data_IF_443286818489
#
_entry.id   IF_443286818489
#
_cell.length_a   1.000
_cell.length_b   1.000
_cell.length_c   1.000
_cell.angle_alpha   90.00
_cell.angle_beta   90.00
_cell.angle_gamma   90.00
#
_symmetry.space_group_name_H-M   'P 1'
#
loop_
_entity.id
_entity.type
_entity.pdbx_description
1 polymer ?
#
# COMPACT_ATOMS: atom_id res chain seq x y z
N UNK A 1 18.09 19.83 -15.58
CA UNK A 1 16.90 19.87 -14.88
C UNK A 1 17.74 19.92 -13.74
N UNK A 2 16.98 20.80 -12.08
CA UNK A 2 17.43 21.34 -10.78
C UNK A 2 16.61 19.88 -10.39
N UNK A 3 17.40 19.75 -8.95
CA UNK A 3 17.37 18.61 -7.87
C UNK A 3 16.43 18.66 -7.64
N UNK A 4 15.48 19.82 -6.86
CA UNK A 4 14.34 19.99 -6.51
C UNK A 4 13.08 19.46 -7.76
N UNK A 5 13.18 19.30 -9.15
CA UNK A 5 12.17 18.73 -9.84
C UNK A 5 12.29 16.66 -9.99
N UNK A 6 13.38 16.66 -9.67
CA UNK A 6 13.70 14.95 -9.52
C UNK A 6 12.54 14.83 -8.37
N UNK A 7 13.07 15.60 -6.74
CA UNK A 7 12.33 15.40 -5.77
C UNK A 7 10.89 15.42 -5.70
N UNK A 8 10.37 16.08 -6.60
CA UNK A 8 9.12 16.48 -6.98
C UNK A 8 7.95 15.08 -8.04
N UNK A 9 9.24 14.62 -9.09
CA UNK A 9 9.08 13.90 -9.63
C UNK A 9 8.69 12.44 -9.01
N UNK A 10 10.05 12.48 -7.84
CA UNK A 10 9.52 10.74 -7.15
C UNK A 10 8.60 10.71 -6.32
N UNK A 11 8.02 12.02 -5.94
CA UNK A 11 6.71 12.24 -4.93
C UNK A 11 5.68 12.06 -5.43
N UNK A 12 5.34 12.53 -6.43
CA UNK A 12 4.67 12.30 -7.45
C UNK A 12 4.43 10.52 -8.09
N UNK A 13 5.47 10.14 -8.42
CA UNK A 13 5.33 8.48 -8.83
C UNK A 13 4.87 7.62 -8.03
N UNK A 14 5.91 7.80 -6.65
CA UNK A 14 5.80 7.14 -5.57
C UNK A 14 4.33 6.92 -5.18
N UNK A 15 3.74 8.29 -4.70
CA UNK A 15 2.38 8.98 -4.47
C UNK A 15 1.33 7.80 -5.79
N UNK A 16 1.42 7.80 -6.93
CA UNK A 16 0.68 7.38 -7.82
C UNK A 16 0.98 5.56 -8.02
N UNK A 17 2.44 5.13 -7.71
CA UNK A 17 2.12 4.05 -7.25
C UNK A 17 1.57 3.48 -6.43
N UNK A 18 1.38 3.81 -5.23
CA UNK A 18 0.59 3.67 -4.27
C UNK A 18 -0.57 3.68 -4.28
N UNK A 19 -1.42 4.55 -5.50
CA UNK A 19 -2.71 4.86 -5.29
C UNK A 19 -3.07 3.45 -6.60
N UNK A 20 -1.99 2.95 -7.49
CA UNK A 20 -2.12 2.04 -8.46
C UNK A 20 -1.88 0.86 -7.66
N UNK A 21 -0.91 0.54 -6.68
CA UNK A 21 -1.04 -0.20 -6.04
C UNK A 21 -1.80 -0.86 -4.90
N UNK A 22 -3.14 0.15 -4.27
CA UNK A 22 -4.39 -0.30 -3.49
C UNK A 22 -4.90 -0.32 -4.69
N UNK A 23 -5.43 -0.06 -6.13
CA UNK A 23 -6.39 -0.55 -6.51
C UNK A 23 -6.31 -1.93 -7.47
N UNK A 24 -5.16 -2.56 -7.69
CA UNK A 24 -4.42 -3.95 -7.66
C UNK A 24 -4.73 -4.61 -6.83
N UNK A 25 -4.69 -4.26 -5.58
CA UNK A 25 -5.01 -5.22 -4.12
C UNK A 25 -6.56 -5.46 -4.21
N UNK A 26 -7.26 -4.40 -4.29
CA UNK A 26 -8.83 -4.09 -4.49
C UNK A 26 -9.61 -5.45 -5.72
N UNK A 27 -9.09 -4.62 -6.79
CA UNK A 27 -9.28 -5.70 -8.18
C UNK A 27 -8.90 -7.30 -7.73
N UNK A 28 -7.77 -7.86 -7.15
CA UNK A 28 -6.96 -8.80 -6.54
C UNK A 28 -8.21 -9.37 -6.07
N UNK A 29 -8.67 -8.94 -4.68
CA UNK A 29 -9.30 -9.25 -4.16
C UNK A 29 -10.73 -9.71 -4.40
N UNK A 30 -11.36 -9.01 -5.65
CA UNK A 30 -12.51 -8.78 -6.03
C UNK A 30 -12.39 -10.42 -7.02
N UNK A 31 -11.33 -10.36 -7.85
CA UNK A 31 -11.12 -11.63 -9.04
C UNK A 31 -11.03 -12.89 -7.74
N UNK A 32 -10.95 -12.68 -6.73
CA UNK A 32 -10.27 -14.20 -5.72
C UNK A 32 -11.87 -14.12 -5.42
N UNK A 33 -12.90 -13.12 -5.19
CA UNK A 33 -14.49 -13.27 -4.73
C UNK A 33 -15.40 -14.11 -5.72
N UNK A 34 -14.87 -14.07 -7.11
CA UNK A 34 -15.53 -14.69 -8.57
C UNK A 34 -15.01 -15.73 -8.44
N UNK A 35 -14.01 -16.66 -8.04
CA UNK A 35 -14.16 -18.32 -7.95
C UNK A 35 -14.55 -18.73 -6.17
N UNK A 36 -14.93 -17.90 -5.64
CA UNK A 36 -15.96 -18.45 -4.38
C UNK A 36 -16.62 -19.85 -5.12
N UNK A 37 -17.04 -20.74 -4.38
CA UNK A 37 -17.56 -21.97 -4.51
C UNK A 37 -18.69 -22.48 -3.73
N UNK A 38 -19.57 -22.27 -3.91
CA UNK A 38 -21.17 -22.75 -3.32
C UNK A 38 -20.85 -24.11 -2.95
N UNK A 39 -20.49 -24.67 -1.72
CA UNK A 39 -20.30 -25.94 -1.51
C UNK A 39 -21.33 -27.36 -2.18
N UNK A 40 -22.38 -26.65 -2.82
CA UNK A 40 -23.13 -27.89 -3.37
C UNK A 40 -23.77 -27.67 -5.00
N UNK A 41 -23.30 -26.02 -5.62
CA UNK A 41 -24.02 -25.59 -6.65
C UNK A 41 -25.38 -25.19 -6.23
N UNK A 42 -25.45 -25.21 -4.99
CA UNK A 42 -27.23 -24.63 -4.83
C UNK A 42 -27.36 -23.68 -3.53
N UNK A 43 -27.13 -22.24 -3.71
CA UNK A 43 -26.66 -21.36 -2.74
C UNK A 43 -27.21 -21.89 -1.08
N UNK A 44 -26.30 -21.42 -0.71
CA UNK A 44 -26.20 -21.77 0.83
C UNK A 44 -25.88 -20.42 1.40
N UNK A 45 -26.63 -19.96 1.99
CA UNK A 45 -26.65 -18.60 3.30
C UNK A 45 -25.60 -19.13 4.31
N UNK A 46 -25.44 -18.07 4.76
CA UNK A 46 -24.23 -17.45 5.03
C UNK A 46 -22.66 -18.27 5.21
N UNK A 47 -22.92 -19.67 5.73
CA UNK A 47 -21.82 -20.28 6.86
C UNK A 47 -20.78 -21.19 5.90
N UNK A 48 -21.37 -21.09 4.79
CA UNK A 48 -20.41 -22.33 3.94
C UNK A 48 -19.67 -21.96 2.81
N UNK A 49 -19.18 -20.53 2.66
CA UNK A 49 -18.15 -19.99 1.29
C UNK A 49 -16.86 -20.71 1.61
N UNK A 50 -16.51 -21.57 0.73
CA UNK A 50 -14.72 -22.27 0.67
C UNK A 50 -14.24 -21.34 -0.25
N UNK A 51 -13.58 -20.41 0.39
CA UNK A 51 -12.38 -20.06 -0.73
C UNK A 51 -11.46 -21.27 -1.02
N UNK A 52 -11.33 -21.51 -2.10
CA UNK A 52 -10.26 -22.41 -2.31
C UNK A 52 -8.96 -22.35 -1.58
N UNK A 53 -8.14 -22.81 -1.45
CA UNK A 53 -7.12 -23.18 -0.63
C UNK A 53 -6.06 -22.52 -1.20
N UNK A 54 -5.61 -22.56 -2.55
CA UNK A 54 -4.87 -21.98 -3.35
C UNK A 54 -4.80 -20.26 -3.46
N UNK A 55 -6.33 -20.02 -3.04
CA UNK A 55 -6.72 -18.78 -3.52
C UNK A 55 -6.47 -17.81 -1.89
N UNK A 56 -6.60 -18.79 -0.68
CA UNK A 56 -6.21 -18.12 1.00
C UNK A 56 -4.56 -17.50 0.68
N UNK A 57 -3.58 -17.88 0.15
CA UNK A 57 -2.30 -17.01 0.10
C UNK A 57 -2.65 -15.86 -0.77
N UNK A 58 -2.91 -15.69 -1.84
CA UNK A 58 -3.10 -14.35 -3.05
C UNK A 58 -4.08 -13.57 -2.31
N UNK A 59 -4.95 -13.97 -1.11
CA UNK A 59 -6.15 -13.16 -0.53
C UNK A 59 -5.13 -12.04 0.53
N UNK A 60 -4.58 -13.07 1.55
CA UNK A 60 -3.73 -12.63 2.93
C UNK A 60 -2.58 -12.10 2.16
N UNK A 61 -2.34 -12.29 0.97
CA UNK A 61 -1.06 -11.05 0.36
C UNK A 61 -1.55 -9.75 0.47
N UNK A 62 -2.75 -9.72 -0.53
CA UNK A 62 -3.50 -8.47 -1.04
C UNK A 62 -3.89 -7.53 0.33
N UNK A 63 -3.87 -8.20 1.49
CA UNK A 63 -4.57 -7.85 2.85
C UNK A 63 -3.53 -7.31 3.35
N UNK A 64 -2.42 -7.74 3.29
CA UNK A 64 -1.05 -7.24 3.67
C UNK A 64 -0.44 -6.06 3.39
N UNK A 65 -0.99 -6.13 2.23
CA UNK A 65 -0.08 -4.99 0.96
C UNK A 65 -1.23 -3.88 1.46
N UNK A 66 -2.59 -4.04 1.66
CA UNK A 66 -3.23 -2.45 1.82
C UNK A 66 -3.06 -2.93 3.61
N UNK A 67 -2.68 -3.08 4.44
CA UNK A 67 -2.36 -2.72 5.59
C UNK A 67 -1.39 -2.20 5.92
N UNK A 68 0.09 -2.44 4.80
CA UNK A 68 0.99 -1.92 4.76
C UNK A 68 0.96 -0.52 4.52
N UNK A 69 -0.29 -0.59 2.98
CA UNK A 69 -0.14 0.96 2.78
C UNK A 69 -1.10 1.83 3.79
N UNK A 70 -2.04 1.30 4.64
CA UNK A 70 -2.29 2.08 5.49
C UNK A 70 -1.35 2.43 6.71
N UNK A 71 -0.77 1.49 7.19
CA UNK A 71 -0.04 2.37 8.29
C UNK A 71 1.49 3.33 7.63
N UNK A 72 1.88 2.92 6.32
CA UNK A 72 2.65 3.90 5.74
C UNK A 72 2.16 5.61 5.93
N UNK A 73 1.08 5.60 5.06
CA UNK A 73 0.25 7.05 5.19
C UNK A 73 -0.37 7.81 6.47
N UNK A 74 -0.59 6.22 7.62
CA UNK A 74 -1.01 6.86 9.20
C UNK A 74 0.50 7.53 9.73
N UNK A 75 1.58 6.99 8.79
CA UNK A 75 2.66 7.29 10.20
C UNK A 75 3.56 8.67 9.21
N UNK A 76 3.57 8.59 7.86
CA UNK A 76 3.76 9.67 7.31
C UNK A 76 2.96 11.13 7.95
N UNK A 77 1.96 11.19 7.99
CA UNK A 77 1.00 11.73 8.57
C UNK A 77 0.58 12.37 9.87
N UNK A 78 1.20 11.61 10.94
CA UNK A 78 1.02 11.37 11.94
C UNK A 78 2.77 12.12 12.42
N UNK A 79 3.90 11.73 11.69
CA UNK A 79 5.08 12.08 12.11
C UNK A 79 5.24 13.96 11.56
N UNK A 80 4.46 13.94 10.20
CA UNK A 80 4.34 15.72 9.55
C UNK A 80 4.15 16.60 10.50
N UNK A 81 2.37 15.95 10.70
CA UNK A 81 1.67 16.70 11.74
C UNK A 81 2.41 17.25 13.22
N UNK A 82 3.23 16.15 13.49
CA UNK A 82 4.06 16.14 14.46
C UNK A 82 4.96 17.05 14.51
N UNK A 83 6.02 17.34 13.40
CA UNK A 83 6.48 18.04 13.26
C UNK A 83 6.60 19.30 13.30
N UNK A 84 5.10 19.36 11.96
CA UNK A 84 5.06 21.05 12.01
C UNK A 84 4.69 21.80 13.13
N UNK A 85 4.03 20.62 14.05
CA UNK A 85 2.93 22.21 15.46
C UNK A 85 4.35 22.00 16.57
N UNK A 86 5.47 21.62 16.14
CA UNK A 86 6.56 21.64 17.04
C UNK A 86 7.02 22.70 16.63
N UNK A 87 7.55 22.71 15.30
CA UNK A 87 7.80 24.04 14.49
C UNK A 87 7.37 25.21 14.86
N UNK A 88 6.04 25.36 14.34
CA UNK A 88 5.06 26.13 14.86
C UNK A 88 5.42 26.98 16.03
N UNK A 89 4.88 26.29 17.24
CA UNK A 89 5.19 26.98 18.68
C UNK A 89 6.45 27.31 18.84
N UNK A 90 7.67 26.54 17.96
CA UNK A 90 8.94 27.39 18.47
C UNK A 90 8.76 28.72 17.51
N UNK A 91 8.76 28.84 16.54
CA UNK A 91 8.32 29.88 15.75
C UNK A 91 7.76 31.20 16.41
N UNK A 92 6.33 30.61 16.96
CA UNK A 92 5.77 32.03 17.73
C UNK A 92 6.66 32.20 19.30
N UNK A 93 7.65 31.51 19.50
CA UNK A 93 8.23 31.73 20.79
C UNK A 93 9.87 32.83 20.18
N UNK A 94 9.91 32.17 19.31
CA UNK A 94 11.23 32.90 18.87
C UNK A 94 11.22 33.62 16.88
N UNK A 95 10.51 34.70 16.75
CA UNK A 95 10.08 34.99 15.43
C UNK A 95 11.32 34.86 14.46
N UNK A 96 12.61 35.74 15.04
CA UNK A 96 13.73 35.58 14.36
C UNK A 96 14.72 35.00 14.25
N UNK A 97 14.39 33.82 14.42
CA UNK A 97 14.61 32.21 14.51
C UNK A 97 14.64 31.97 13.08
N UNK A 98 13.52 32.18 12.84
CA UNK A 98 12.35 31.58 11.70
C UNK A 98 12.79 32.15 10.23
N UNK A 99 13.45 33.11 10.49
CA UNK A 99 13.75 34.29 8.83
C UNK A 99 14.63 33.28 7.99
N UNK A 100 15.55 32.23 8.40
CA UNK A 100 16.10 31.55 7.76
C UNK A 100 15.50 30.47 7.14
N UNK A 101 15.42 30.47 5.61
CA UNK A 101 14.15 29.39 4.70
C UNK A 101 14.20 28.55 4.88
N UNK A 102 15.61 27.45 5.64
CA UNK A 102 15.66 26.55 5.32
C UNK A 102 15.58 25.34 6.56
N UNK A 103 14.52 25.46 6.86
CA UNK A 103 13.74 23.97 7.90
C UNK A 103 14.35 22.53 7.35
N UNK A 104 15.39 22.08 7.25
CA UNK A 104 16.18 20.87 6.79
C UNK A 104 15.01 19.62 7.47
N UNK A 105 14.17 19.50 7.05
CA UNK A 105 13.60 17.60 7.91
C UNK A 105 14.63 16.53 7.93
N UNK A 106 14.42 15.69 8.74
CA UNK A 106 15.30 14.89 9.05
C UNK A 106 15.58 13.92 8.35
N UNK A 107 16.25 13.30 7.06
CA UNK A 107 16.09 12.35 6.02
C UNK A 107 15.43 10.94 6.60
N UNK A 108 16.12 10.79 7.50
CA UNK A 108 15.92 9.57 8.59
C UNK A 108 14.08 9.21 8.50
N UNK A 109 13.52 10.26 8.90
CA UNK A 109 11.73 10.05 9.08
C UNK A 109 10.94 9.83 7.66
N UNK A 110 11.72 10.17 6.70
CA UNK A 110 11.09 9.65 5.11
C UNK A 110 11.56 8.45 4.96
N UNK A 111 12.76 8.05 5.19
CA UNK A 111 13.20 6.89 4.90
C UNK A 111 12.85 5.61 5.61
N UNK A 112 12.25 5.98 6.73
CA UNK A 112 11.31 4.80 7.73
C UNK A 112 10.23 4.57 6.24
N UNK A 113 9.31 5.37 6.63
CA UNK A 113 8.67 5.46 6.03
C UNK A 113 8.60 4.08 4.26
N UNK A 114 9.76 5.04 3.78
CA UNK A 114 9.97 4.18 1.80
C UNK A 114 10.53 2.53 2.13
N UNK A 115 11.57 2.62 3.39
CA UNK A 115 11.64 1.11 3.65
C UNK A 115 11.18 0.04 4.09
N UNK A 116 10.30 0.73 5.41
CA UNK A 116 9.63 -0.54 5.96
C UNK A 116 8.28 -0.72 5.53
N UNK A 117 7.71 0.04 4.85
CA UNK A 117 6.04 0.07 4.17
C UNK A 117 5.92 0.35 2.83
N UNK A 118 6.58 1.27 2.00
CA UNK A 118 6.10 1.82 0.65
C UNK A 118 6.96 0.32 -0.21
N UNK A 119 8.22 -0.34 0.04
CA UNK A 119 8.23 -1.15 -0.93
C UNK A 119 8.01 -2.45 -0.68
N UNK A 120 7.89 -2.93 0.98
CA UNK A 120 7.62 -4.17 1.10
C UNK A 120 6.21 -4.21 0.70
N UNK A 121 5.06 -3.39 0.62
CA UNK A 121 3.46 -3.22 -0.34
C UNK A 121 3.60 -3.55 -1.28
N UNK A 122 4.25 -3.00 -1.66
CA UNK A 122 4.35 -3.10 -3.63
C UNK A 122 4.60 -4.93 -3.84
N UNK A 123 6.29 -5.15 -2.73
CA UNK A 123 6.57 -6.79 -3.56
C UNK A 123 5.63 -7.50 -3.14
N UNK A 124 4.62 -7.38 -1.79
CA UNK A 124 3.84 -8.15 -1.11
C UNK A 124 2.72 -8.17 -2.44
N UNK A 125 2.14 -7.04 -3.00
CA UNK A 125 0.91 -7.07 -3.87
C UNK A 125 1.51 -7.92 -4.52
N UNK A 126 2.41 -7.22 -5.49
CA UNK A 126 3.30 -8.56 -6.85
C UNK A 126 3.40 -9.85 -6.90
N UNK A 127 3.66 -10.57 -5.53
CA UNK A 127 3.45 -11.68 -5.10
C UNK A 127 2.09 -12.70 -4.91
N UNK A 128 1.40 -11.55 -4.70
CA UNK A 128 -0.03 -11.96 -4.21
C UNK A 128 -0.90 -12.43 -5.87
N UNK A 129 -0.05 -11.22 -6.86
CA UNK A 129 -0.70 -11.49 -8.09
C UNK A 129 -0.24 -12.29 -9.08
N UNK A 130 1.29 -12.87 -8.70
CA UNK A 130 2.28 -13.91 -9.11
C UNK A 130 1.24 -15.38 -8.58
N UNK A 131 0.88 -15.61 -7.62
CA UNK A 131 0.16 -16.64 -7.01
C UNK A 131 -1.22 -16.60 -7.25
N UNK A 132 -1.87 -15.63 -8.00
CA UNK A 132 -3.45 -15.40 -8.21
C UNK A 132 -2.78 -15.89 -9.56
N UNK A 133 -2.35 -15.53 -10.58
CA UNK A 133 -1.78 -16.11 -11.67
C UNK A 133 -1.77 -17.09 -11.86
N UNK A 134 -0.80 -18.04 -11.04
CA UNK A 134 -0.66 -19.06 -11.70
C UNK A 134 -1.87 -20.26 -10.78
N UNK A 135 -2.67 -19.83 -10.05
CA UNK A 135 -4.07 -20.44 -10.31
C UNK A 135 -4.99 -20.32 -10.98
N UNK A 136 -5.04 -19.09 -12.15
CA UNK A 136 -5.90 -19.19 -13.01
C UNK A 136 -5.15 -19.46 -14.37
N UNK A 137 -3.69 -20.00 -14.55
CA UNK A 137 -3.35 -20.88 -15.67
C UNK A 137 -3.69 -22.22 -15.62
N UNK A 138 -3.80 -22.61 -14.11
CA UNK A 138 -3.92 -24.15 -13.84
C UNK A 138 -5.38 -24.50 -14.41
N UNK A 139 -6.11 -23.39 -14.18
CA UNK A 139 -7.34 -23.81 -14.48
C UNK A 139 -7.89 -23.50 -15.82
N UNK A 140 -7.05 -23.02 -16.57
CA UNK A 140 -7.44 -22.49 -17.90
C UNK A 140 -6.58 -23.74 -18.68
N UNK A 141 -5.57 -24.70 -18.10
CA UNK A 141 -4.81 -25.69 -18.52
C UNK A 141 -5.50 -26.75 -18.14
N UNK A 142 -6.88 -27.19 -17.39
CA UNK A 142 -7.85 -28.39 -17.23
C UNK A 142 -9.02 -28.18 -18.51
N UNK A 143 -9.18 -27.23 -19.25
CA UNK A 143 -9.65 -27.19 -19.89
C UNK A 143 -9.55 -26.58 -21.43
N UNK A 144 -8.22 -27.19 -21.90
CA UNK A 144 -7.44 -27.09 -23.27
C UNK A 144 -7.42 -28.37 -23.32
#
# INVERSE_FOLDING_TARGET
MKLENYKKDAQYFTGKLSDINRYLAFVGIGIIWIFRTDLNGVKVFPEEYIIQRELILPLGLFIISLLLDFIQYTYSSVVWSIFYRIHEKRKRKNPDDYLIDDIKAPSYLSNISYICFFYPKIIVNFIGYVYLMGYIFKGLYIYL
#
